data_IF_254221695154
#
_entry.id   IF_254221695154
#
_cell.length_a   1.000
_cell.length_b   1.000
_cell.length_c   1.000
_cell.angle_alpha   90.00
_cell.angle_beta   90.00
_cell.angle_gamma   90.00
#
_symmetry.space_group_name_H-M   'P 1'
#
loop_
_entity.id
_entity.type
_entity.pdbx_description
1 polymer ?
#
# COMPACT_ATOMS: atom_id res chain seq x y z
N UNK A 1 -6.27 -3.20 19.60
CA UNK A 1 -7.91 -1.73 19.67
C UNK A 1 -7.08 -0.64 18.73
N UNK A 2 -7.60 0.29 18.57
CA UNK A 2 -7.23 1.60 17.73
C UNK A 2 -7.05 2.68 19.05
N UNK A 3 -5.95 3.35 18.50
CA UNK A 3 -5.56 3.75 20.16
C UNK A 3 -6.26 4.92 20.60
N UNK A 4 -6.29 4.81 21.53
CA UNK A 4 -7.44 6.05 22.56
C UNK A 4 -6.49 7.31 22.65
N UNK A 5 -6.83 9.05 21.92
CA UNK A 5 -5.67 9.63 22.64
C UNK A 5 -6.20 10.16 23.79
N UNK A 6 -5.60 11.48 23.87
CA UNK A 6 -5.66 11.81 25.36
C UNK A 6 -6.59 13.15 25.47
N UNK A 7 -7.82 12.54 24.68
CA UNK A 7 -9.10 13.23 25.16
C UNK A 7 -10.22 12.20 25.03
N UNK A 8 -9.83 10.86 25.01
CA UNK A 8 -10.74 9.84 24.86
C UNK A 8 -11.25 9.16 23.54
N UNK A 9 -10.45 9.85 22.29
CA UNK A 9 -10.80 10.07 21.19
C UNK A 9 -10.06 8.72 20.13
N UNK A 10 -10.73 8.06 19.23
CA UNK A 10 -10.03 6.80 18.59
C UNK A 10 -9.97 7.44 17.07
N UNK A 11 -8.72 7.33 16.51
CA UNK A 11 -8.23 7.96 14.87
C UNK A 11 -9.52 7.46 14.03
N UNK A 12 -9.71 5.93 13.81
CA UNK A 12 -11.04 5.61 13.38
C UNK A 12 -12.03 6.26 12.96
N UNK A 13 -12.42 6.16 14.70
CA UNK A 13 -13.85 6.83 15.23
C UNK A 13 -13.66 8.04 14.59
N UNK A 14 -13.17 8.89 15.18
CA UNK A 14 -12.51 10.37 14.96
C UNK A 14 -13.20 10.17 13.81
N UNK A 15 -12.36 10.33 12.21
CA UNK A 15 -12.38 10.35 10.68
C UNK A 15 -13.79 10.01 10.43
N UNK A 16 -14.31 8.48 11.24
CA UNK A 16 -15.94 8.13 11.11
C UNK A 16 -16.78 8.86 11.61
N UNK A 17 -16.71 9.91 12.73
CA UNK A 17 -17.33 10.23 13.74
C UNK A 17 -17.42 11.70 12.26
N UNK A 18 -16.72 12.36 11.92
CA UNK A 18 -16.34 13.56 10.99
C UNK A 18 -17.32 13.49 9.69
N UNK A 19 -17.21 11.96 9.33
CA UNK A 19 -17.82 11.60 8.12
C UNK A 19 -19.67 11.25 8.41
N UNK A 20 -19.43 10.75 9.34
CA UNK A 20 -21.02 10.10 9.68
C UNK A 20 -22.07 11.85 10.30
N UNK A 21 -21.36 12.22 11.18
CA UNK A 21 -21.87 13.43 11.99
C UNK A 21 -22.15 14.81 10.59
N UNK A 22 -21.35 15.03 10.16
CA UNK A 22 -20.57 15.86 8.93
C UNK A 22 -20.65 15.89 7.81
N UNK A 23 -21.24 14.63 7.02
CA UNK A 23 -21.30 14.21 5.87
C UNK A 23 -19.88 14.38 5.05
N UNK A 24 -18.94 14.26 5.49
CA UNK A 24 -17.99 14.93 5.35
C UNK A 24 -17.62 16.10 4.40
N UNK A 25 -18.24 17.01 4.90
CA UNK A 25 -17.89 18.30 4.71
C UNK A 25 -17.20 19.10 4.98
N UNK A 26 -16.69 18.72 6.02
CA UNK A 26 -15.08 19.98 6.20
C UNK A 26 -14.23 19.77 5.78
N UNK A 27 -13.80 18.44 5.06
CA UNK A 27 -13.12 18.66 3.77
C UNK A 27 -13.13 19.46 2.75
N UNK A 28 -14.19 18.94 2.18
CA UNK A 28 -15.06 19.73 0.87
C UNK A 28 -15.63 21.22 1.22
N UNK A 29 -15.76 21.61 1.93
CA UNK A 29 -16.06 22.91 2.51
C UNK A 29 -14.62 23.60 2.82
N UNK A 30 -13.73 23.27 3.24
CA UNK A 30 -12.63 24.12 3.81
C UNK A 30 -12.34 24.70 2.55
N UNK A 31 -12.45 26.75 2.92
CA UNK A 31 -12.01 27.91 2.24
C UNK A 31 -10.70 27.38 1.92
N UNK A 32 -9.81 26.82 2.57
CA UNK A 32 -8.26 26.74 1.98
C UNK A 32 -8.23 25.62 1.02
N UNK A 33 -9.08 24.96 0.76
CA UNK A 33 -8.76 23.60 -0.23
C UNK A 33 -9.58 24.28 -1.77
N UNK A 34 -10.66 25.36 -1.20
CA UNK A 34 -11.10 25.72 -2.95
C UNK A 34 -11.78 25.35 -3.59
N UNK A 35 -12.40 24.06 -2.72
CA UNK A 35 -13.73 22.59 -3.75
C UNK A 35 -14.35 23.14 -4.19
N UNK A 36 -15.11 23.46 -5.42
CA UNK A 36 -16.63 23.79 -5.55
C UNK A 36 -17.41 23.28 -4.54
N UNK A 37 -18.30 24.16 -4.31
CA UNK A 37 -19.48 24.11 -2.98
C UNK A 37 -20.65 22.73 -3.68
N UNK A 38 -20.75 22.62 -5.12
CA UNK A 38 -21.73 22.18 -5.54
C UNK A 38 -21.23 20.24 -5.02
N UNK A 39 -19.94 20.23 -5.75
CA UNK A 39 -19.11 18.64 -4.74
C UNK A 39 -19.45 18.24 -3.83
N UNK A 40 -20.06 18.87 -2.62
CA UNK A 40 -20.12 18.82 -1.21
C UNK A 40 -21.87 18.35 -1.07
N UNK A 41 -22.58 19.28 -1.91
CA UNK A 41 -23.82 18.44 -2.37
C UNK A 41 -24.38 17.22 -2.23
N UNK A 42 -23.16 16.02 -3.15
CA UNK A 42 -23.24 14.77 -3.46
C UNK A 42 -22.54 13.96 -1.93
N UNK A 43 -21.85 14.24 -1.29
CA UNK A 43 -21.16 13.73 0.11
C UNK A 43 -21.57 13.20 1.17
N UNK A 44 -23.12 13.07 0.80
CA UNK A 44 -24.05 12.85 1.78
C UNK A 44 -24.45 11.14 0.83
N UNK A 45 -24.48 11.48 -0.34
CA UNK A 45 -24.60 10.14 -1.09
C UNK A 45 -23.36 9.50 -1.18
N UNK A 46 -21.96 9.85 -1.14
CA UNK A 46 -20.80 9.05 -1.05
C UNK A 46 -20.77 8.66 0.03
N UNK A 47 -20.78 9.05 1.24
CA UNK A 47 -21.02 8.62 2.98
C UNK A 47 -22.25 7.57 2.96
N UNK A 48 -23.00 7.46 2.25
CA UNK A 48 -24.37 6.75 2.47
C UNK A 48 -23.61 5.20 1.56
N UNK A 49 -23.42 5.55 0.30
CA UNK A 49 -22.52 4.55 -0.70
C UNK A 49 -21.55 4.02 0.00
N UNK A 50 -20.25 4.52 1.02
CA UNK A 50 -19.40 4.08 1.76
C UNK A 50 -19.70 3.05 2.88
N UNK A 51 -20.94 3.56 3.80
CA UNK A 51 -21.40 2.48 4.51
C UNK A 51 -21.85 1.31 4.30
N UNK A 52 -23.03 1.74 3.05
CA UNK A 52 -23.99 0.54 2.48
C UNK A 52 -22.68 -0.50 1.58
N UNK A 53 -21.28 -0.23 0.75
CA UNK A 53 -20.52 -0.70 0.48
C UNK A 53 -19.61 -1.92 1.43
N UNK A 54 -19.13 -1.22 2.55
CA UNK A 54 -18.71 -1.50 4.18
C UNK A 54 -19.69 -2.55 4.41
N UNK A 55 -20.91 -2.46 4.80
CA UNK A 55 -21.97 -3.73 5.11
C UNK A 55 -21.74 -4.62 4.66
N UNK A 56 -21.91 -4.36 2.73
CA UNK A 56 -22.13 -5.64 1.96
C UNK A 56 -20.75 -6.42 2.14
N UNK A 57 -19.59 -5.52 1.70
CA UNK A 57 -18.53 -6.25 1.35
C UNK A 57 -18.09 -7.43 2.88
N UNK A 58 -18.08 -6.95 4.47
CA UNK A 58 -18.28 -7.12 5.62
C UNK A 58 -19.04 -8.85 5.82
N UNK A 59 -20.19 -8.46 5.07
CA UNK A 59 -20.96 -9.91 5.11
C UNK A 59 -21.12 -10.80 4.11
N UNK A 60 -20.35 -10.43 2.70
CA UNK A 60 -20.24 -11.62 1.56
C UNK A 60 -18.58 -11.99 1.63
N UNK A 61 -18.06 -11.17 1.82
CA UNK A 61 -16.32 -11.84 2.23
C UNK A 61 -16.16 -12.21 3.25
N UNK A 62 -16.32 -12.99 3.80
CA UNK A 62 -16.26 -13.81 5.04
C UNK A 62 -14.75 -14.41 5.16
N UNK A 63 -13.77 -14.00 6.71
CA UNK A 63 -12.50 -15.20 6.61
C UNK A 63 -12.50 -16.43 6.72
N UNK A 64 -11.80 -17.69 5.82
CA UNK A 64 -11.64 -18.59 5.58
C UNK A 64 -10.29 -19.40 6.24
N UNK A 65 -9.90 -20.68 6.14
CA UNK A 65 -8.89 -21.18 6.66
C UNK A 65 -7.76 -20.84 5.03
N UNK A 66 -8.26 -20.23 3.90
CA UNK A 66 -7.45 -19.72 2.85
C UNK A 66 -7.43 -18.29 2.81
N UNK A 67 -8.80 -17.82 2.99
CA UNK A 67 -8.97 -16.06 2.89
C UNK A 67 -8.83 -15.68 4.09
N UNK A 68 -8.02 -15.81 5.38
CA UNK A 68 -7.84 -15.67 6.17
C UNK A 68 -7.82 -14.49 6.69
N UNK A 69 -7.63 -13.49 5.50
CA UNK A 69 -7.52 -11.95 5.81
C UNK A 69 -8.44 -11.18 5.22
N UNK A 70 -9.25 -11.54 5.17
CA UNK A 70 -11.01 -11.39 4.40
C UNK A 70 -11.55 -10.77 5.78
N UNK A 71 -11.08 -9.98 6.13
CA UNK A 71 -11.51 -9.38 7.93
C UNK A 71 -11.71 -7.97 7.57
N UNK A 72 -12.85 -7.40 7.08
CA UNK A 72 -13.27 -6.07 6.82
C UNK A 72 -13.77 -5.09 8.42
N UNK A 73 -13.40 -4.36 8.62
CA UNK A 73 -13.55 -3.54 9.97
C UNK A 73 -13.64 -2.00 9.76
N UNK A 74 -13.78 -1.64 10.65
CA UNK A 74 -14.34 0.35 11.08
C UNK A 74 -13.32 0.74 10.32
N UNK A 75 -11.61 0.25 10.72
CA UNK A 75 -10.22 0.73 9.79
C UNK A 75 -10.57 0.92 8.07
N UNK A 76 -10.89 -0.16 8.30
CA UNK A 76 -10.91 0.09 6.01
C UNK A 76 -11.69 0.93 5.70
N UNK A 77 -13.05 1.29 6.85
CA UNK A 77 -13.75 2.16 5.99
C UNK A 77 -13.48 3.49 6.32
N UNK A 78 -12.47 3.84 7.80
CA UNK A 78 -11.61 4.72 8.07
C UNK A 78 -10.65 5.44 6.67
N UNK A 79 -10.09 4.23 6.28
CA UNK A 79 -8.97 4.61 5.37
C UNK A 79 -10.01 4.67 3.73
N UNK A 80 -10.61 4.64 3.57
CA UNK A 80 -10.98 5.15 2.19
C UNK A 80 -11.80 6.37 2.68
N UNK A 81 -12.25 7.09 3.74
CA UNK A 81 -12.35 8.74 4.07
C UNK A 81 -10.69 9.56 4.13
N UNK A 82 -9.53 8.09 4.52
CA UNK A 82 -8.34 8.80 4.27
C UNK A 82 -7.79 9.24 3.11
N UNK A 83 -8.03 8.43 2.19
CA UNK A 83 -7.90 8.89 0.83
C UNK A 83 -8.72 9.42 0.21
N UNK A 84 -9.92 10.04 0.53
CA UNK A 84 -10.20 11.32 0.16
C UNK A 84 -9.77 12.66 0.67
N UNK A 85 -8.93 12.47 1.67
CA UNK A 85 -8.60 13.78 2.07
C UNK A 85 -6.94 13.97 1.67
N UNK A 86 -6.83 13.61 0.54
CA UNK A 86 -5.39 13.91 -0.02
C UNK A 86 -6.10 14.36 -1.26
N UNK A 87 -7.46 14.60 -1.33
CA UNK A 87 -8.40 15.02 -2.70
C UNK A 87 -7.82 16.54 -2.36
N UNK A 88 -7.90 17.97 -3.72
CA UNK A 88 -7.80 19.21 -3.25
C UNK A 88 -8.72 19.65 -4.58
N UNK A 89 -8.87 20.97 -4.65
CA UNK A 89 -9.38 21.70 -6.10
C UNK A 89 -9.30 21.31 -7.43
N UNK A 90 -7.83 20.92 -7.84
CA UNK A 90 -7.40 20.30 -8.74
C UNK A 90 -7.87 19.11 -9.22
N UNK A 91 -8.05 18.39 -8.37
CA UNK A 91 -8.34 16.69 -8.48
C UNK A 91 -9.65 16.97 -8.56
N UNK A 92 -11.02 17.90 -7.95
CA UNK A 92 -12.42 17.80 -7.74
C UNK A 92 -12.88 19.11 -8.65
N UNK A 93 -13.12 18.54 -9.77
CA UNK A 93 -13.32 20.31 -10.62
C UNK A 93 -14.80 20.17 -10.67
N UNK A 94 -15.75 18.74 -10.99
CA UNK A 94 -17.13 18.56 -11.48
C UNK A 94 -17.49 17.37 -10.35
N UNK A 95 -18.97 17.08 -10.11
CA UNK A 95 -19.30 16.09 -8.60
C UNK A 95 -18.84 14.54 -9.32
N UNK A 96 -18.52 14.35 -10.91
CA UNK A 96 -18.16 13.45 -11.62
C UNK A 96 -16.78 12.60 -10.97
N UNK A 97 -16.47 13.65 -10.73
CA UNK A 97 -14.57 12.98 -10.12
C UNK A 97 -14.51 12.82 -8.64
N UNK A 98 -15.74 13.47 -7.71
CA UNK A 98 -15.81 12.69 -6.57
C UNK A 98 -16.28 11.09 -6.24
N UNK A 99 -17.16 10.83 -7.50
CA UNK A 99 -17.69 9.52 -7.78
C UNK A 99 -16.37 8.57 -8.02
N UNK A 100 -15.76 9.36 -9.23
CA UNK A 100 -14.15 8.76 -9.66
C UNK A 100 -13.27 8.28 -8.48
N UNK A 101 -13.57 9.39 -7.66
CA UNK A 101 -12.53 8.91 -6.92
C UNK A 101 -13.08 8.26 -5.48
N UNK A 102 -14.49 8.23 -5.10
CA UNK A 102 -15.19 6.92 -4.36
C UNK A 102 -14.72 5.87 -5.07
N UNK A 103 -14.77 5.28 -6.26
CA UNK A 103 -14.50 3.84 -7.07
C UNK A 103 -13.24 3.85 -6.67
N UNK A 104 -12.40 4.66 -6.92
CA UNK A 104 -11.12 4.52 -6.81
C UNK A 104 -10.72 4.17 -5.05
N UNK A 105 -11.21 4.68 -4.08
CA UNK A 105 -10.47 4.72 -2.64
C UNK A 105 -10.97 3.18 -2.25
N UNK A 106 -12.62 2.94 -2.49
CA UNK A 106 -13.03 1.50 -2.63
C UNK A 106 -12.49 0.79 -2.47
N UNK A 107 -12.09 0.51 -3.89
CA UNK A 107 -11.34 -0.42 -4.27
C UNK A 107 -9.80 -0.61 -4.23
N UNK A 108 -9.08 0.76 -3.84
CA UNK A 108 -7.75 0.46 -3.29
C UNK A 108 -7.70 -0.05 -1.82
N UNK A 109 -8.82 -0.11 -1.15
CA UNK A 109 -8.98 -0.78 0.47
C UNK A 109 -9.66 -1.83 0.44
N UNK A 110 -10.74 -2.56 -0.48
CA UNK A 110 -11.65 -3.58 -0.40
C UNK A 110 -10.91 -4.44 -1.33
N UNK A 111 -11.16 -3.79 -2.74
CA UNK A 111 -10.31 -4.29 -3.59
C UNK A 111 -9.28 -4.92 -3.99
N UNK A 112 -8.37 -4.29 -3.33
CA UNK A 112 -6.80 -4.75 -3.39
C UNK A 112 -6.29 -5.76 -2.04
N UNK A 113 -7.50 -6.44 -1.21
CA UNK A 113 -7.38 -7.47 0.15
C UNK A 113 -8.03 -8.50 -0.48
N UNK A 114 -8.36 -8.55 -2.16
CA UNK A 114 -9.30 -9.66 -2.86
C UNK A 114 -8.36 -10.59 -3.66
N UNK A 115 -8.30 -11.98 -3.87
CA UNK A 115 -7.23 -13.04 -4.04
C UNK A 115 -7.90 -13.57 -5.12
N UNK A 116 -9.44 -14.04 -5.20
CA UNK A 116 -10.06 -14.54 -6.46
C UNK A 116 -10.54 -14.11 -7.37
N UNK A 117 -10.45 -13.88 -8.70
CA UNK A 117 -11.24 -13.19 -9.71
C UNK A 117 -12.38 -13.44 -9.37
N UNK A 118 -13.58 -14.40 -9.13
CA UNK A 118 -14.84 -14.47 -8.74
C UNK A 118 -15.21 -13.21 -7.58
N UNK A 119 -14.52 -13.34 -6.38
CA UNK A 119 -14.67 -12.54 -5.40
C UNK A 119 -14.56 -10.61 -5.96
N UNK A 120 -13.46 -10.99 -6.91
CA UNK A 120 -12.86 -9.18 -7.70
C UNK A 120 -14.36 -8.88 -8.41
N UNK A 121 -14.69 -9.78 -9.08
CA UNK A 121 -15.38 -9.51 -10.29
C UNK A 121 -17.21 -8.90 -9.50
N UNK A 122 -17.54 -9.98 -8.39
CA UNK A 122 -18.80 -9.58 -7.47
C UNK A 122 -18.44 -8.71 -6.77
N UNK A 123 -17.42 -7.67 -6.43
CA UNK A 123 -17.03 -6.28 -5.70
C UNK A 123 -17.13 -5.19 -6.21
N UNK A 124 -16.64 -5.46 -7.67
CA UNK A 124 -16.90 -4.47 -8.60
C UNK A 124 -18.21 -4.45 -9.41
N UNK A 125 -19.10 -5.17 -9.10
CA UNK A 125 -20.40 -5.29 -9.52
C UNK A 125 -21.21 -4.84 -8.08
N UNK A 126 -20.87 -4.89 -6.92
CA UNK A 126 -21.62 -4.43 -6.07
C UNK A 126 -20.91 -2.89 -5.55
N UNK A 127 -19.67 -2.31 -7.02
CA UNK A 127 -19.09 -0.80 -6.36
C UNK A 127 -20.08 -0.64 -7.43
N UNK A 128 -20.65 -1.19 -8.89
CA UNK A 128 -21.38 -0.53 -9.36
C UNK A 128 -22.67 -0.18 -9.26
N UNK A 129 -23.57 -1.44 -8.82
CA UNK A 129 -24.95 -1.54 -8.59
C UNK A 129 -25.28 -0.10 -7.23
N UNK A 130 -24.45 -0.32 -5.98
CA UNK A 130 -24.20 0.83 -5.30
C UNK A 130 -24.46 2.52 -6.01
N UNK A 131 -23.02 2.68 -6.49
CA UNK A 131 -23.11 4.03 -7.45
C UNK A 131 -24.18 4.21 -8.61
N UNK A 132 -24.97 3.56 -8.57
CA UNK A 132 -26.08 3.86 -10.04
C UNK A 132 -27.27 3.73 -8.90
N UNK A 133 -27.09 3.34 -7.91
CA UNK A 133 -28.23 3.21 -6.40
C UNK A 133 -28.32 4.81 -5.75
N UNK A 134 -27.15 5.34 -5.28
CA UNK A 134 -26.99 6.43 -4.96
C UNK A 134 -26.75 8.09 -5.55
N UNK A 135 -26.56 7.42 -6.83
CA UNK A 135 -26.21 8.70 -7.62
C UNK A 135 -26.96 9.17 -8.72
N UNK A 136 -27.85 9.58 -8.57
CA UNK A 136 -28.65 9.74 -9.70
C UNK A 136 -28.34 10.67 -10.49
N UNK A 137 -28.76 10.50 -11.92
CA UNK A 137 -28.35 11.99 -12.71
C UNK A 137 -26.73 11.53 -13.39
N UNK A 138 -26.17 10.36 -13.26
CA UNK A 138 -24.80 10.36 -13.44
C UNK A 138 -24.41 9.97 -14.77
N UNK A 139 -23.53 10.70 -15.49
CA UNK A 139 -22.65 10.20 -16.76
C UNK A 139 -21.94 9.01 -16.80
N UNK A 140 -22.54 7.55 -16.94
CA UNK A 140 -21.48 6.58 -16.45
C UNK A 140 -20.57 6.34 -17.79
N UNK A 141 -20.48 7.45 -18.97
CA UNK A 141 -19.31 7.32 -19.60
C UNK A 141 -17.89 7.68 -18.90
N UNK A 142 -18.41 8.63 -18.43
CA UNK A 142 -17.32 9.61 -17.75
C UNK A 142 -16.96 8.98 -16.50
N UNK A 143 -18.15 8.41 -15.49
CA UNK A 143 -17.71 7.74 -14.28
C UNK A 143 -17.10 6.67 -14.25
N UNK A 144 -17.65 5.82 -15.18
CA UNK A 144 -16.89 4.56 -15.49
C UNK A 144 -15.82 4.25 -16.36
N UNK A 145 -14.88 5.48 -16.96
CA UNK A 145 -14.00 5.57 -17.91
C UNK A 145 -12.69 5.02 -17.15
N UNK A 146 -11.61 4.43 -18.33
CA UNK A 146 -10.90 3.63 -17.78
C UNK A 146 -9.49 4.30 -18.14
N UNK A 147 -8.05 4.48 -17.81
CA UNK A 147 -8.36 3.82 -16.42
C UNK A 147 -8.73 5.04 -15.51
N UNK A 148 -8.39 3.75 -14.08
CA UNK A 148 -9.76 4.88 -12.60
C UNK A 148 -8.45 4.77 -11.94
N UNK A 149 -7.28 5.69 -11.91
CA UNK A 149 -6.15 5.31 -11.28
C UNK A 149 -5.93 6.65 -10.52
N UNK A 150 -5.78 6.95 -9.05
CA UNK A 150 -4.58 8.17 -9.10
C UNK A 150 -3.63 7.73 -8.07
N UNK A 151 -2.88 8.67 -7.97
CA UNK A 151 -1.28 8.73 -7.35
C UNK A 151 -1.00 10.13 -7.64
N UNK A 152 0.19 10.42 -6.50
CA UNK A 152 0.87 11.23 -5.74
C UNK A 152 1.79 11.70 -6.94
N UNK A 153 2.16 11.08 -8.09
CA UNK A 153 2.52 11.71 -8.94
C UNK A 153 2.28 11.78 -10.34
N UNK A 154 1.52 11.88 -10.54
CA UNK A 154 -0.08 11.96 -11.68
C UNK A 154 0.85 13.50 -12.89
N UNK A 155 0.81 14.56 -11.79
CA UNK A 155 1.46 15.43 -12.17
C UNK A 155 3.03 15.53 -12.50
N UNK A 156 3.94 15.03 -12.17
CA UNK A 156 5.23 15.10 -12.24
C UNK A 156 5.77 14.42 -10.79
N UNK A 157 7.24 13.97 -10.47
CA UNK A 157 8.02 13.47 -9.67
C UNK A 157 8.08 14.43 -9.00
N UNK A 158 8.37 14.59 -7.57
CA UNK A 158 9.16 15.45 -6.44
C UNK A 158 8.04 16.54 -6.09
N UNK A 159 6.88 17.02 -6.55
CA UNK A 159 5.59 17.29 -6.12
C UNK A 159 4.48 16.68 -5.89
N UNK A 160 4.11 15.88 -4.82
CA UNK A 160 3.36 14.98 -4.65
C UNK A 160 1.65 15.77 -4.51
N UNK A 161 1.34 15.73 -5.61
CA UNK A 161 0.44 15.77 -5.76
C UNK A 161 -1.05 14.96 -6.17
N UNK A 162 -1.87 14.94 -5.39
CA UNK A 162 -2.87 13.33 -5.76
C UNK A 162 -4.01 13.63 -6.48
N UNK A 163 -3.98 13.22 -8.30
CA UNK A 163 -4.29 13.50 -9.32
C UNK A 163 -4.91 12.26 -10.02
N UNK A 164 -6.15 12.38 -10.78
CA UNK A 164 -6.11 10.95 -11.41
C UNK A 164 -5.16 11.22 -13.01
N UNK A 165 -5.23 9.61 -13.16
CA UNK A 165 -3.62 9.49 -14.16
C UNK A 165 -4.57 9.51 -15.87
N UNK A 166 -4.19 10.16 -16.78
CA UNK A 166 -4.52 10.71 -17.51
C UNK A 166 -4.76 9.63 -18.82
N UNK A 167 -3.72 8.62 -18.92
CA UNK A 167 -3.62 7.56 -19.74
C UNK A 167 -2.19 6.42 -19.26
N UNK A 168 -2.53 5.23 -19.93
CA UNK A 168 -1.60 4.46 -19.92
C UNK A 168 -0.16 4.47 -19.84
N UNK A 169 -0.03 5.27 -21.03
CA UNK A 169 0.90 5.97 -22.07
C UNK A 169 2.03 7.24 -20.64
N UNK A 170 1.26 8.10 -20.31
CA UNK A 170 1.58 9.19 -19.58
C UNK A 170 2.09 8.48 -18.18
N UNK A 171 1.52 6.97 -17.45
CA UNK A 171 2.02 6.64 -17.06
C UNK A 171 3.29 5.76 -16.83
N UNK A 172 3.47 5.47 -18.20
CA UNK A 172 4.58 4.48 -18.29
C UNK A 172 5.74 5.14 -18.51
N UNK A 173 5.88 6.62 -18.99
CA UNK A 173 6.78 7.89 -19.10
C UNK A 173 7.30 8.36 -18.40
N UNK A 174 5.88 8.37 -17.34
CA UNK A 174 6.50 8.99 -15.64
C UNK A 174 7.55 7.38 -15.03
N UNK A 175 7.01 6.73 -14.70
CA UNK A 175 7.57 6.19 -14.49
C UNK A 175 9.01 5.29 -14.89
N UNK A 176 9.03 5.51 -16.14
CA UNK A 176 10.14 5.35 -16.69
C UNK A 176 11.27 6.04 -16.55
N UNK A 177 10.64 7.32 -16.53
CA UNK A 177 11.68 8.76 -15.98
C UNK A 177 12.14 8.33 -14.45
N UNK A 178 11.16 7.58 -13.79
CA UNK A 178 11.49 8.03 -12.11
C UNK A 178 12.55 6.39 -12.18
N UNK A 179 12.75 5.23 -13.10
CA UNK A 179 13.26 4.38 -12.99
C UNK A 179 14.64 4.71 -13.49
N UNK A 180 15.02 5.65 -14.08
CA UNK A 180 16.29 6.25 -15.03
C UNK A 180 16.66 6.62 -13.92
N UNK A 181 16.39 7.73 -13.24
CA UNK A 181 16.84 8.60 -11.72
C UNK A 181 16.99 7.67 -10.68
N UNK A 182 16.21 6.91 -10.31
CA UNK A 182 16.46 5.75 -9.63
C UNK A 182 17.98 4.94 -9.96
N UNK A 183 17.80 4.94 -11.19
CA UNK A 183 19.20 4.01 -11.48
C UNK A 183 20.58 4.90 -11.57
N UNK A 184 20.40 6.28 -11.83
CA UNK A 184 21.30 7.34 -11.83
C UNK A 184 21.97 7.48 -10.32
N UNK A 185 21.44 7.11 -9.48
CA UNK A 185 21.77 7.36 -8.22
C UNK A 185 22.13 6.16 -7.57
N UNK A 186 21.27 5.12 -7.49
CA UNK A 186 21.17 4.03 -7.19
C UNK A 186 21.58 2.60 -7.62
N UNK A 187 21.84 1.39 -7.21
CA UNK A 187 22.06 -0.16 -7.73
C UNK A 187 20.98 -0.08 -8.79
N UNK A 188 21.58 -0.48 -10.32
CA UNK A 188 20.56 -0.40 -10.83
C UNK A 188 19.58 -1.26 -11.24
N UNK A 189 18.27 -1.00 -11.61
CA UNK A 189 17.39 -1.82 -11.40
C UNK A 189 16.45 -2.38 -12.94
N UNK A 190 16.53 -3.27 -13.58
CA UNK A 190 16.39 -3.75 -15.05
C UNK A 190 14.58 -3.72 -14.73
N UNK A 191 13.83 -2.94 -14.86
CA UNK A 191 12.18 -3.18 -14.43
C UNK A 191 11.77 -3.09 -15.81
N UNK A 192 10.31 -4.17 -16.03
CA UNK A 192 9.83 -4.07 -17.02
C UNK A 192 8.34 -3.46 -16.55
N UNK A 193 7.87 -2.05 -16.93
CA UNK A 193 6.38 -1.43 -16.59
C UNK A 193 5.61 -1.92 -17.47
N UNK A 194 4.86 -3.16 -17.30
CA UNK A 194 3.19 -3.37 -17.75
C UNK A 194 2.43 -2.96 -16.61
N UNK A 195 1.13 -3.13 -17.08
CA UNK A 195 -0.07 -2.44 -16.58
C UNK A 195 0.13 -2.54 -15.07
N UNK A 196 0.16 -4.02 -14.58
CA UNK A 196 -0.16 -4.12 -13.48
C UNK A 196 0.53 -4.16 -13.06
N UNK A 197 2.33 -3.73 -13.00
CA UNK A 197 3.28 -3.43 -12.24
C UNK A 197 3.81 -1.97 -11.86
N UNK A 198 2.81 -1.06 -13.34
CA UNK A 198 2.68 0.11 -12.22
C UNK A 198 1.40 0.37 -11.70
N UNK A 199 0.37 -0.40 -11.90
CA UNK A 199 -0.60 -0.79 -10.65
C UNK A 199 0.19 -0.24 -9.62
N UNK A 200 0.87 -1.67 -9.20
CA UNK A 200 1.42 -2.19 -7.62
C UNK A 200 2.16 -0.73 -7.67
N UNK A 201 3.09 -0.12 -8.27
CA UNK A 201 3.66 1.12 -7.84
C UNK A 201 2.91 2.35 -7.16
N UNK A 202 1.90 2.74 -8.13
CA UNK A 202 0.29 3.59 -7.83
C UNK A 202 0.28 3.39 -6.51
N UNK A 203 -0.52 2.18 -6.19
CA UNK A 203 -1.00 1.37 -4.99
C UNK A 203 0.11 1.69 -3.57
N UNK A 204 1.27 1.23 -3.79
CA UNK A 204 2.23 1.24 -2.96
C UNK A 204 2.38 2.86 -2.49
N UNK A 205 2.73 3.81 -3.50
CA UNK A 205 2.86 4.85 -3.01
C UNK A 205 1.62 5.68 -2.48
N UNK A 206 0.45 5.38 -2.89
CA UNK A 206 -0.63 5.74 -1.97
C UNK A 206 -0.95 5.21 -0.76
N UNK A 207 -0.34 3.92 -0.33
CA UNK A 207 -0.09 4.09 0.39
C UNK A 207 1.20 4.53 1.88
N UNK A 208 2.23 4.79 1.23
CA UNK A 208 3.38 5.16 1.83
C UNK A 208 2.73 6.96 2.18
N UNK A 209 2.11 7.64 1.31
CA UNK A 209 1.63 9.04 1.72
C UNK A 209 0.49 9.00 2.71
N UNK A 210 0.22 7.91 2.93
CA UNK A 210 -0.79 7.44 3.67
C UNK A 210 0.26 8.19 5.32
N UNK A 211 -0.55 9.11 6.21
CA UNK A 211 -0.54 8.67 7.70
C UNK A 211 -0.36 7.41 8.35
N UNK A 212 0.73 6.56 8.33
CA UNK A 212 1.09 5.88 9.09
C UNK A 212 0.76 4.44 8.11
N UNK A 213 1.16 5.03 7.27
CA UNK A 213 0.95 4.24 5.95
C UNK A 213 1.47 2.99 5.82
N UNK A 214 1.37 1.56 6.26
CA UNK A 214 2.34 0.40 6.28
C UNK A 214 1.73 -0.43 5.12
N UNK A 215 2.42 -1.14 4.16
CA UNK A 215 1.99 -2.28 3.35
C UNK A 215 1.95 -3.57 3.99
N UNK A 216 1.40 -4.45 3.43
CA UNK A 216 1.69 -5.95 3.22
C UNK A 216 1.83 -6.82 1.67
N UNK A 217 2.75 -6.64 1.14
CA UNK A 217 2.52 -7.32 -0.29
C UNK A 217 2.69 -8.19 0.00
N UNK A 218 1.62 -9.33 -0.48
CA UNK A 218 1.75 -11.09 -0.56
C UNK A 218 1.45 -11.45 -1.90
N UNK A 219 2.57 -12.25 -2.54
CA UNK A 219 2.93 -12.49 -3.48
C UNK A 219 3.95 -13.69 -3.98
N UNK A 220 4.09 -14.56 -4.64
CA UNK A 220 5.13 -15.74 -5.36
C UNK A 220 6.29 -14.97 -5.13
N UNK A 221 7.70 -15.77 -4.95
CA UNK A 221 8.58 -15.11 -5.68
C UNK A 221 9.33 -15.00 -7.17
N UNK A 222 10.06 -13.74 -6.97
CA UNK A 222 9.82 -13.06 -8.49
C UNK A 222 8.62 -12.23 -8.74
N UNK A 223 8.29 -12.04 -8.26
CA UNK A 223 6.56 -11.16 -8.50
C UNK A 223 7.01 -9.14 -8.78
N UNK A 224 7.92 -9.34 -7.81
CA UNK A 224 8.77 -7.84 -7.94
C UNK A 224 8.18 -6.73 -6.92
N UNK A 225 7.78 -7.36 -5.63
CA UNK A 225 7.33 -7.19 -4.33
C UNK A 225 8.43 -6.12 -4.40
N UNK A 226 9.78 -6.45 -4.16
CA UNK A 226 11.16 -5.65 -3.32
C UNK A 226 11.29 -4.24 -4.13
N UNK A 227 11.07 -5.07 -5.69
CA UNK A 227 12.17 -3.87 -6.48
C UNK A 227 11.00 -2.62 -6.66
N UNK A 228 9.72 -3.06 -7.01
CA UNK A 228 8.49 -1.94 -7.07
C UNK A 228 8.35 -1.49 -5.65
N UNK A 229 8.55 -1.68 -4.53
CA UNK A 229 8.39 -0.55 -3.52
C UNK A 229 9.26 0.17 -3.04
N UNK A 230 10.72 -0.30 -4.19
CA UNK A 230 11.53 0.18 -3.63
C UNK A 230 11.99 1.77 -4.75
N UNK A 231 11.17 1.48 -6.21
CA UNK A 231 11.36 2.22 -6.88
C UNK A 231 9.73 3.46 -6.71
N UNK A 232 8.64 2.84 -5.54
CA UNK A 232 7.67 3.26 -4.98
C UNK A 232 8.18 4.60 -3.48
N UNK A 233 9.32 3.89 -3.15
CA UNK A 233 9.62 4.71 -2.06
C UNK A 233 10.60 5.99 -2.58
N UNK A 234 11.12 5.47 -3.42
CA UNK A 234 12.41 6.83 -4.51
C UNK A 234 10.91 8.03 -4.45
N UNK A 235 10.12 7.61 -5.44
CA UNK A 235 8.77 8.41 -5.99
C UNK A 235 8.40 9.20 -4.52
N UNK A 236 8.06 8.72 -3.37
CA UNK A 236 7.49 9.29 -2.52
C UNK A 236 8.93 9.93 -1.38
N UNK A 237 10.06 9.88 -2.24
CA UNK A 237 11.35 10.70 -1.42
C UNK A 237 11.55 10.18 -0.02
N UNK A 238 11.28 8.61 0.03
CA UNK A 238 11.93 7.70 1.26
C UNK A 238 13.17 7.22 0.90
N UNK A 239 13.87 7.08 1.96
CA UNK A 239 15.14 6.63 1.99
C UNK A 239 14.27 4.95 1.79
N UNK A 240 15.66 4.12 1.52
CA UNK A 240 15.23 2.60 1.85
C UNK A 240 16.63 1.92 2.95
N UNK A 241 15.16 1.23 4.05
CA UNK A 241 16.26 0.96 4.74
C UNK A 241 15.97 -0.79 4.58
N UNK A 242 17.04 -1.62 4.34
CA UNK A 242 16.25 -3.53 4.92
C UNK A 242 17.19 -4.17 5.50
N UNK A 243 16.86 -5.07 6.21
CA UNK A 243 18.01 -5.63 6.91
C UNK A 243 18.75 -6.75 6.57
N UNK A 244 20.10 -6.54 6.93
CA UNK A 244 21.14 -8.04 6.20
C UNK A 244 21.45 -8.72 6.97
N UNK A 245 21.09 -10.11 7.31
CA UNK A 245 21.34 -10.95 7.93
C UNK A 245 22.83 -11.70 7.91
N UNK A 246 23.24 -11.59 9.15
CA UNK A 246 24.92 -12.36 9.22
C UNK A 246 24.74 -13.51 10.10
N UNK A 247 25.51 -14.21 9.79
CA UNK A 247 25.72 -14.99 10.77
C UNK A 247 25.81 -14.61 12.39
N UNK A 248 24.31 -15.70 13.16
CA UNK A 248 24.76 -14.96 14.48
C UNK A 248 23.49 -13.82 14.87
N UNK A 249 22.99 -13.42 13.80
CA UNK A 249 22.27 -12.38 13.65
C UNK A 249 20.76 -12.21 14.48
N UNK A 250 20.32 -11.95 15.50
CA UNK A 250 19.56 -12.48 16.72
C UNK A 250 19.12 -10.87 17.12
N UNK A 251 17.83 -10.81 17.73
CA UNK A 251 16.98 -9.93 18.40
C UNK A 251 17.69 -8.74 18.50
N UNK A 252 18.66 -9.03 19.05
CA UNK A 252 19.55 -8.12 20.06
C UNK A 252 20.07 -6.86 18.59
N UNK A 253 20.45 -7.35 17.70
CA UNK A 253 20.71 -6.57 16.27
C UNK A 253 19.42 -6.00 15.43
N UNK A 254 18.40 -6.87 15.65
CA UNK A 254 17.21 -5.93 15.19
C UNK A 254 16.87 -4.72 15.78
N UNK A 255 16.84 -5.07 17.13
CA UNK A 255 16.62 -3.92 18.50
C UNK A 255 17.24 -2.89 17.63
N UNK A 256 18.73 -2.76 17.76
CA UNK A 256 19.65 -1.69 17.55
C UNK A 256 19.54 -1.16 15.72
N UNK A 257 18.63 -2.01 14.70
CA UNK A 257 18.66 -1.84 13.97
C UNK A 257 17.36 -0.46 13.86
N UNK A 258 16.45 -0.75 14.54
CA UNK A 258 15.13 -0.31 14.95
C UNK A 258 15.27 0.82 15.62
N UNK A 259 16.44 0.99 16.72
CA UNK A 259 16.50 2.41 17.43
C UNK A 259 17.14 2.84 16.51
N UNK A 260 18.25 3.03 15.55
CA UNK A 260 18.73 3.41 14.41
C UNK A 260 17.47 3.99 13.82
N UNK A 261 16.34 3.70 13.42
CA UNK A 261 15.70 4.10 12.64
C UNK A 261 14.33 5.01 13.27
N UNK A 262 14.52 4.69 14.13
CA UNK A 262 13.59 5.90 15.27
C UNK A 262 14.25 6.53 15.59
N UNK A 263 15.28 6.72 15.53
CA UNK A 263 16.61 7.97 15.59
C UNK A 263 16.21 9.09 14.41
N UNK A 264 16.64 8.28 13.52
CA UNK A 264 16.54 8.97 12.27
C UNK A 264 14.93 9.54 11.46
N UNK A 265 14.06 8.89 12.47
CA UNK A 265 12.48 9.27 11.72
C UNK A 265 12.12 10.30 12.82
N UNK A 266 12.41 9.78 14.07
CA UNK A 266 11.82 10.66 15.09
C UNK A 266 12.57 11.83 15.53
N UNK A 267 13.75 11.89 15.54
CA UNK A 267 14.77 12.96 15.66
C UNK A 267 14.92 13.70 14.61
N UNK A 268 15.37 13.33 13.52
CA UNK A 268 15.52 14.11 12.44
C UNK A 268 14.84 14.37 11.57
N UNK A 269 13.52 13.68 11.80
CA UNK A 269 12.27 13.58 10.76
C UNK A 269 12.81 12.96 9.44
N UNK A 270 13.16 12.03 9.37
CA UNK A 270 13.52 11.75 8.06
C UNK A 270 12.92 10.83 7.59
N UNK A 271 12.22 10.82 5.89
CA UNK A 271 11.27 9.70 5.76
C UNK A 271 11.60 8.44 5.82
N UNK A 272 11.52 7.06 6.24
CA UNK A 272 11.95 5.81 6.02
C UNK A 272 11.50 5.07 5.24
N UNK A 273 11.32 4.19 4.09
CA UNK A 273 10.90 2.77 4.24
C UNK A 273 11.56 2.05 4.47
N UNK A 274 10.86 1.30 5.49
CA UNK A 274 11.69 0.11 6.35
C UNK A 274 11.39 -1.12 5.78
N UNK A 275 11.87 -2.12 4.66
CA UNK A 275 11.57 -3.35 3.73
C UNK A 275 11.89 -4.56 4.49
N UNK A 276 11.06 -5.43 5.24
CA UNK A 276 11.53 -6.55 5.84
C UNK A 276 10.47 -7.93 4.91
N UNK A 277 11.69 -9.16 4.31
CA UNK A 277 10.76 -10.13 3.47
C UNK A 277 11.01 -11.02 4.33
N UNK A 278 10.20 -12.47 4.14
CA UNK A 278 9.69 -13.31 4.76
C UNK A 278 11.35 -14.18 4.70
N UNK A 279 12.15 -14.32 4.16
CA UNK A 279 13.30 -14.76 3.78
C UNK A 279 14.56 -14.35 5.19
N UNK A 280 14.05 -13.08 5.66
CA UNK A 280 14.86 -12.41 6.00
C UNK A 280 14.43 -12.41 7.96
N UNK A 281 13.12 -13.01 7.94
CA UNK A 281 12.29 -13.96 9.14
C UNK A 281 13.20 -15.08 9.96
N UNK A 282 14.39 -14.70 10.18
CA UNK A 282 15.05 -15.92 10.85
C UNK A 282 14.61 -16.44 12.14
N UNK A 283 14.25 -15.58 12.93
CA UNK A 283 13.68 -16.16 13.92
C UNK A 283 11.97 -15.50 14.65
N UNK A 284 11.21 -16.54 15.05
CA UNK A 284 9.57 -15.96 14.99
C UNK A 284 9.61 -14.42 15.48
N UNK A 285 10.50 -14.31 17.24
CA UNK A 285 10.39 -13.23 17.73
C UNK A 285 10.53 -11.94 17.09
N UNK A 286 11.40 -12.13 15.89
CA UNK A 286 11.51 -10.52 15.12
C UNK A 286 9.90 -9.76 14.80
N UNK A 287 8.86 -10.85 14.50
CA UNK A 287 7.57 -10.63 14.37
C UNK A 287 7.08 -9.71 15.57
N UNK A 288 7.28 -10.17 17.04
CA UNK A 288 7.06 -9.74 17.97
C UNK A 288 7.46 -7.89 17.92
N UNK A 289 8.66 -7.71 17.59
CA UNK A 289 9.10 -6.51 17.69
C UNK A 289 8.19 -5.39 16.48
N UNK A 290 7.90 -6.25 15.30
CA UNK A 290 6.70 -5.53 14.18
C UNK A 290 5.93 -5.50 14.32
N UNK A 291 5.34 -6.45 14.94
CA UNK A 291 3.74 -6.30 15.61
C UNK A 291 3.44 -4.99 16.33
N UNK A 292 4.74 -4.91 17.48
CA UNK A 292 4.73 -4.11 18.64
C UNK A 292 4.62 -2.38 17.69
N UNK A 293 5.67 -2.41 16.62
CA UNK A 293 5.67 -1.16 16.03
C UNK A 293 4.87 -0.82 14.85
N UNK A 294 3.62 -2.20 14.39
CA UNK A 294 2.79 -1.62 13.92
C UNK A 294 1.52 -1.06 14.45
N UNK A 295 1.63 -2.01 15.90
CA UNK A 295 0.50 -1.61 16.44
C UNK A 295 0.47 -0.64 17.24
N UNK A 296 1.34 0.10 17.80
CA UNK A 296 1.59 1.06 18.82
C UNK A 296 2.86 2.22 18.60
N UNK A 297 3.60 1.68 17.59
CA UNK A 297 4.68 2.43 17.63
C UNK A 297 5.58 2.25 18.60
N UNK A 298 5.60 1.62 19.98
CA UNK A 298 6.08 1.86 21.25
C UNK A 298 6.66 0.54 20.96
N UNK A 299 7.96 -0.50 20.86
CA UNK A 299 8.70 -1.14 21.15
C UNK A 299 9.32 -1.38 22.25
N UNK A 300 8.95 -2.75 23.13
CA UNK A 300 9.74 -2.73 24.53
C UNK A 300 11.32 -2.81 24.91
N UNK A 301 11.88 -1.94 25.77
CA UNK A 301 12.88 -2.24 25.96
C UNK A 301 14.11 -1.95 24.48
N UNK A 302 12.99 -1.14 23.38
CA UNK A 302 14.53 -0.37 22.70
C UNK A 302 15.48 0.54 22.91
N UNK A 303 15.03 1.37 23.93
CA UNK A 303 15.92 2.66 24.36
C UNK A 303 16.62 2.11 25.52
N UNK A 304 17.64 2.72 26.22
CA UNK A 304 17.86 2.61 27.30
C UNK A 304 17.39 4.23 27.92
N UNK A 305 17.13 4.00 29.19
CA UNK A 305 17.00 5.33 30.10
C UNK A 305 17.28 6.53 29.43
N UNK A 306 19.29 6.55 29.35
CA UNK A 306 19.96 7.94 29.00
C UNK A 306 19.97 8.16 27.67
N UNK A 307 19.19 7.28 26.47
CA UNK A 307 19.31 7.54 25.39
C UNK A 307 17.25 8.17 25.90
N UNK A 308 16.69 7.54 26.11
CA UNK A 308 15.07 8.59 26.14
C UNK A 308 14.96 9.99 26.62
N UNK A 309 16.36 9.81 27.39
CA UNK A 309 16.36 11.55 27.77
C UNK A 309 16.68 12.49 26.65
N UNK A 310 17.94 11.30 26.33
CA UNK A 310 18.70 12.26 25.25
C UNK A 310 17.45 12.61 23.89
N UNK A 311 16.48 11.59 23.64
CA UNK A 311 15.67 11.96 22.75
C UNK A 311 14.67 12.79 22.80
N UNK A 312 14.38 12.78 24.48
CA UNK A 312 13.25 13.98 25.06
C UNK A 312 13.45 15.32 24.98
N UNK A 313 15.17 15.68 25.23
CA UNK A 313 15.65 16.93 25.35
C UNK A 313 15.54 17.17 23.68
N UNK A 314 15.68 16.73 22.82
CA UNK A 314 16.36 16.63 21.48
C UNK A 314 14.75 17.37 20.72
N UNK A 315 13.48 16.63 21.12
CA UNK A 315 12.47 16.88 20.36
C UNK A 315 12.02 17.91 21.33
N UNK A 316 11.90 18.92 22.53
CA UNK A 316 11.98 19.86 23.05
C UNK A 316 11.34 21.08 23.24
N UNK A 317 12.54 21.12 22.15
CA UNK A 317 11.98 23.05 21.43
C UNK A 317 10.79 22.74 20.58
N UNK A 318 10.72 21.90 19.54
CA UNK A 318 9.49 21.50 18.80
C UNK A 318 8.01 21.19 19.36
N UNK A 319 8.45 20.60 20.49
CA UNK A 319 6.95 20.52 21.28
C UNK A 319 6.76 21.84 21.89
N UNK A 320 7.82 22.82 21.87
CA UNK A 320 7.38 24.13 22.24
C UNK A 320 6.91 25.18 21.04
N UNK A 321 7.68 24.42 20.40
CA UNK A 321 6.88 25.29 19.26
C UNK A 321 5.69 25.11 18.48
N UNK A 322 5.22 24.07 18.26
CA UNK A 322 3.47 23.46 18.45
C UNK A 322 2.63 23.77 19.38
N UNK A 323 3.33 24.52 20.76
CA UNK A 323 2.42 24.94 21.16
C UNK A 323 2.28 24.24 22.94
N UNK A 324 3.07 22.69 22.43
CA UNK A 324 2.59 21.66 23.43
C UNK A 324 3.19 22.10 24.58
N UNK A 325 2.59 21.32 25.97
CA UNK A 325 3.39 21.23 27.29
C UNK A 325 4.49 20.78 27.32
N UNK A 326 5.37 21.16 27.64
CA UNK A 326 6.73 20.76 28.05
C UNK A 326 7.03 19.55 29.64
N UNK A 327 6.22 18.43 29.01
CA UNK A 327 6.73 17.20 30.10
C UNK A 327 6.98 16.06 29.43
N UNK A 328 8.04 15.42 29.95
CA UNK A 328 8.57 13.98 29.77
C UNK A 328 7.34 13.34 28.34
N UNK A 329 6.30 13.23 29.16
CA UNK A 329 5.67 12.44 28.50
C UNK A 329 4.38 13.00 27.51
N UNK A 330 4.70 14.33 26.75
CA UNK A 330 4.29 14.82 25.89
C UNK A 330 5.04 14.49 24.77
N UNK A 331 6.43 15.14 25.22
CA UNK A 331 7.44 14.86 24.52
C UNK A 331 8.21 13.26 23.74
N UNK A 332 7.55 12.44 24.60
CA UNK A 332 8.00 11.03 24.42
C UNK A 332 6.61 10.94 23.06
N UNK A 333 5.32 10.95 23.34
CA UNK A 333 4.61 11.04 22.68
C UNK A 333 4.58 11.63 20.96
N UNK A 334 4.88 13.04 21.31
CA UNK A 334 5.16 13.39 19.77
C UNK A 334 6.38 12.77 18.88
N UNK A 335 7.89 12.41 19.71
CA UNK A 335 8.50 11.76 18.98
C UNK A 335 7.79 10.15 18.45
N UNK A 336 7.12 9.44 19.01
CA UNK A 336 6.47 8.31 18.74
C UNK A 336 5.72 8.37 17.19
N UNK A 337 4.82 9.50 17.63
CA UNK A 337 3.52 9.87 16.40
C UNK A 337 4.50 10.52 15.24
N UNK A 338 5.80 11.18 15.54
CA UNK A 338 6.38 11.74 14.85
C UNK A 338 7.16 9.88 13.79
N UNK A 339 7.45 9.20 14.43
CA UNK A 339 7.91 7.95 14.26
C UNK A 339 6.88 7.56 13.35
N UNK A 340 6.16 7.44 13.66
CA UNK A 340 4.47 6.32 13.33
C UNK A 340 4.20 7.41 11.59
N UNK A 341 4.26 8.06 11.63
CA UNK A 341 4.16 9.31 10.52
C UNK A 341 5.45 9.53 9.27
N UNK A 342 6.55 9.16 9.77
CA UNK A 342 7.85 8.97 8.76
C UNK A 342 8.30 7.66 8.63
N UNK A 343 8.58 6.40 9.42
CA UNK A 343 8.77 5.16 8.96
C UNK A 343 7.76 4.46 9.24
N UNK A 344 8.11 4.13 7.37
CA UNK A 344 6.59 3.10 6.49
C UNK A 344 7.32 1.34 6.50
N UNK A 345 6.06 0.49 6.91
CA UNK A 345 7.14 -0.83 6.77
C UNK A 345 6.61 -1.33 5.90
N UNK A 346 7.32 -2.02 4.76
CA UNK A 346 6.29 -2.32 3.68
C UNK A 346 7.19 -4.04 4.27
N UNK A 347 6.33 -4.94 4.31
CA UNK A 347 6.50 -6.44 4.55
C UNK A 347 6.36 -6.84 3.03
N UNK A 348 7.30 -7.89 2.28
CA UNK A 348 7.12 -8.88 1.34
C UNK A 348 6.90 -10.52 1.52
N UNK A 349 5.99 -11.28 1.61
CA UNK A 349 5.79 -12.15 2.53
C UNK A 349 5.41 -12.66 1.18
N UNK A 350 5.32 -14.05 0.95
CA UNK A 350 5.33 -15.22 0.29
C UNK A 350 3.65 -15.97 0.93
N UNK A 351 2.40 -16.14 -0.34
CA UNK A 351 1.58 -17.13 0.00
C UNK A 351 1.50 -18.21 -0.11
N UNK A 352 2.38 -18.93 0.01
CA UNK A 352 2.95 -20.19 -0.39
C UNK A 352 2.95 -20.99 0.81
N UNK A 353 2.28 -22.05 0.85
CA UNK A 353 2.19 -22.75 2.46
C UNK A 353 1.41 -22.03 3.30
N UNK A 354 1.72 -22.61 4.69
CA UNK A 354 0.81 -22.14 5.76
C UNK A 354 1.29 -20.75 6.51
N UNK A 355 2.53 -20.90 6.19
CA UNK A 355 3.84 -20.24 7.50
C UNK A 355 2.96 -18.50 7.54
N UNK A 356 2.36 -17.84 6.10
CA UNK A 356 2.26 -16.14 6.52
C UNK A 356 0.49 -16.45 7.40
N UNK A 357 -0.62 -17.60 6.58
CA UNK A 357 -1.50 -17.45 7.69
C UNK A 357 -1.32 -17.38 9.29
N UNK A 358 -0.44 -18.59 9.91
CA UNK A 358 0.08 -18.96 11.10
C UNK A 358 0.90 -17.60 11.96
N UNK A 359 1.81 -17.39 11.01
CA UNK A 359 2.07 -15.49 11.62
C UNK A 359 1.03 -14.29 11.54
N UNK A 360 0.17 -14.43 10.71
CA UNK A 360 -1.00 -13.61 11.07
C UNK A 360 -1.81 -13.80 12.00
N UNK A 361 -2.11 -14.87 12.66
CA UNK A 361 -2.73 -15.08 13.75
C UNK A 361 -2.06 -14.79 14.81
N UNK A 362 -0.68 -15.36 14.83
CA UNK A 362 -0.21 -15.14 16.13
C UNK A 362 0.42 -13.42 16.48
N UNK A 363 0.49 -13.05 15.02
CA UNK A 363 0.84 -11.39 14.90
C UNK A 363 -0.21 -10.48 14.33
N UNK A 364 -1.55 -10.15 14.94
CA UNK A 364 -2.43 -9.55 14.10
C UNK A 364 -2.48 -8.23 13.63
N UNK A 365 -1.43 -7.56 14.29
CA UNK A 365 -0.95 -6.31 13.80
C UNK A 365 -0.33 -6.11 12.05
N UNK A 366 -0.16 -7.49 11.65
CA UNK A 366 0.51 -7.68 10.35
C UNK A 366 -0.58 -7.47 9.18
N UNK A 367 -1.88 -8.46 9.90
CA UNK A 367 -2.92 -8.12 9.00
C UNK A 367 -3.37 -6.66 9.15
N UNK A 368 -3.90 -6.37 10.52
CA UNK A 368 -5.00 -5.27 10.63
C UNK A 368 -4.33 -3.94 10.73
N UNK A 369 -2.89 -3.91 10.81
CA UNK A 369 -2.33 -2.49 10.72
C UNK A 369 -1.88 -2.15 9.39
N UNK A 370 -1.69 -3.23 8.65
CA UNK A 370 -1.26 -2.91 6.93
C UNK A 370 -2.43 -2.58 5.93
N UNK A 371 -1.85 -2.24 4.77
CA UNK A 371 -3.07 -2.21 3.95
C UNK A 371 -2.08 -3.49 2.99
N UNK A 372 -3.09 -4.29 2.43
CA UNK A 372 -2.39 -5.62 1.60
C UNK A 372 -2.80 -5.09 0.50
N UNK A 373 -1.85 -5.82 -0.24
CA UNK A 373 -1.70 -5.62 -1.89
C UNK A 373 -1.31 -6.44 -2.60
N UNK A 374 -2.24 -7.82 -3.28
CA UNK A 374 -2.05 -9.03 -3.72
C UNK A 374 -1.21 -8.56 -5.13
N UNK A 375 0.04 -9.67 -5.29
CA UNK A 375 0.37 -9.75 -6.12
C UNK A 375 -0.07 -10.71 -7.41
N UNK A 376 -1.20 -10.60 -8.15
CA UNK A 376 -1.60 -12.08 -8.70
C UNK A 376 -0.56 -12.39 -9.62
N UNK A 377 -1.01 -13.75 -9.81
CA UNK A 377 -0.52 -14.15 -11.26
C UNK A 377 0.12 -13.61 -12.48
N UNK A 378 0.81 -13.41 -13.34
CA UNK A 378 0.96 -12.34 -14.10
C UNK A 378 -0.02 -13.00 -15.51
N UNK A 379 -0.47 -12.11 -16.12
CA UNK A 379 -1.61 -12.33 -17.47
C UNK A 379 -0.41 -12.93 -18.19
N UNK A 380 -1.12 -13.02 -19.74
CA UNK A 380 -0.27 -13.71 -20.54
C UNK A 380 0.43 -12.36 -21.45
N UNK A 381 -0.27 -12.00 -21.34
CA UNK A 381 0.03 -10.14 -22.03
C UNK A 381 1.86 -9.69 -21.40
N UNK A 382 1.63 -9.35 -20.15
CA UNK A 382 2.51 -9.61 -19.23
C UNK A 382 3.37 -10.26 -19.62
N UNK A 383 3.52 -11.44 -19.45
CA UNK A 383 4.63 -12.59 -19.61
C UNK A 383 5.19 -12.08 -21.43
N UNK A 384 4.08 -12.00 -22.28
CA UNK A 384 4.88 -11.45 -23.99
C UNK A 384 5.58 -10.19 -23.74
N UNK A 385 4.93 -9.31 -23.29
CA UNK A 385 5.30 -7.86 -22.93
C UNK A 385 7.25 -8.22 -22.31
N UNK A 386 7.25 -8.98 -21.47
CA UNK A 386 8.64 -9.06 -20.65
C UNK A 386 9.78 -9.55 -21.63
N UNK A 387 8.97 -11.05 -21.43
CA UNK A 387 10.09 -11.95 -22.76
C UNK A 387 10.03 -10.91 -24.13
N UNK A 388 9.21 -10.14 -24.39
CA UNK A 388 10.39 -9.38 -25.41
C UNK A 388 10.98 -8.54 -25.01
N UNK A 389 10.87 -7.55 -24.14
CA UNK A 389 11.84 -7.02 -23.77
C UNK A 389 13.40 -7.63 -23.50
N UNK A 390 13.63 -8.70 -23.07
CA UNK A 390 14.44 -9.75 -23.06
C UNK A 390 15.47 -10.22 -24.27
N UNK A 391 13.95 -10.35 -25.00
CA UNK A 391 14.61 -10.73 -26.34
C UNK A 391 14.93 -9.63 -27.90
N UNK A 392 14.98 -8.34 -27.04
CA UNK A 392 15.50 -7.00 -27.39
C UNK A 392 16.80 -7.10 -27.42
N UNK A 393 17.49 -7.31 -26.56
CA UNK A 393 18.76 -7.24 -25.99
C UNK A 393 19.76 -8.66 -26.83
N UNK A 394 18.90 -9.57 -27.15
CA UNK A 394 19.27 -10.56 -27.65
C UNK A 394 19.67 -10.39 -29.50
N UNK A 395 21.31 -10.01 -29.81
CA UNK A 395 21.70 -10.13 -31.26
C UNK A 395 21.61 -11.48 -31.94
N UNK A 396 21.20 -12.75 -31.56
CA UNK A 396 21.20 -13.76 -32.32
C UNK A 396 20.15 -14.14 -32.89
N UNK A 397 19.08 -13.52 -32.21
CA UNK A 397 18.13 -13.95 -32.71
C UNK A 397 17.09 -13.13 -33.31
N UNK A 398 16.44 -13.68 -35.02
CA UNK A 398 15.99 -12.56 -35.97
C UNK A 398 14.90 -12.02 -35.09
N UNK A 399 14.86 -10.70 -36.01
CA UNK A 399 13.63 -9.35 -35.20
C UNK A 399 12.04 -10.49 -35.78
N UNK A 400 12.16 -11.02 -36.94
CA UNK A 400 10.61 -12.07 -37.48
C UNK A 400 10.35 -13.16 -36.29
N UNK A 401 11.12 -13.65 -35.46
CA UNK A 401 11.01 -14.46 -35.05
C UNK A 401 10.70 -13.95 -33.49
N UNK A 402 11.17 -12.99 -33.01
CA UNK A 402 10.94 -12.30 -31.16
C UNK A 402 9.55 -12.64 -31.14
N UNK A 403 8.60 -12.36 -31.90
CA UNK A 403 7.30 -12.47 -31.38
C UNK A 403 6.70 -13.79 -31.26
N UNK A 404 7.00 -14.73 -32.16
CA UNK A 404 6.41 -16.04 -31.60
C UNK A 404 7.21 -16.83 -30.92
N UNK A 405 8.54 -16.10 -30.86
CA UNK A 405 9.30 -16.63 -29.13
C UNK A 405 9.43 -16.45 -27.99
N UNK A 406 8.53 -15.26 -27.69
CA UNK A 406 8.00 -14.25 -26.69
C UNK A 406 6.84 -15.07 -26.13
N UNK A 407 5.37 -15.39 -27.35
CA UNK A 407 4.59 -15.96 -27.04
C UNK A 407 4.59 -17.40 -26.60
N UNK A 408 5.38 -18.08 -27.53
CA UNK A 408 6.02 -19.46 -26.80
C UNK A 408 6.51 -19.23 -25.27
N UNK A 409 7.46 -18.57 -24.98
CA UNK A 409 7.54 -18.62 -23.70
C UNK A 409 6.36 -17.88 -22.24
N UNK A 410 5.67 -17.24 -22.82
CA UNK A 410 4.81 -17.20 -22.18
C UNK A 410 3.77 -18.03 -21.99
N UNK A 411 3.36 -18.82 -23.33
CA UNK A 411 2.75 -20.72 -22.90
C UNK A 411 3.34 -21.40 -22.06
N UNK A 412 4.97 -21.59 -21.93
CA UNK A 412 5.52 -22.45 -21.30
C UNK A 412 5.15 -21.75 -20.11
N UNK A 413 5.47 -20.59 -19.20
CA UNK A 413 5.03 -20.28 -18.12
C UNK A 413 3.92 -20.59 -17.44
N UNK A 414 2.93 -20.32 -18.36
CA UNK A 414 1.70 -20.46 -18.30
C UNK A 414 1.57 -22.23 -17.85
N UNK A 415 1.73 -22.54 -18.79
CA UNK A 415 1.78 -24.54 -18.68
C UNK A 415 2.30 -24.76 -17.23
N UNK A 416 3.51 -24.27 -17.13
CA UNK A 416 3.76 -24.87 -15.84
C UNK A 416 3.58 -24.59 -14.70
N UNK A 417 2.76 -23.46 -14.80
CA UNK A 417 2.13 -23.16 -13.25
C UNK A 417 0.82 -23.69 -12.96
N UNK A 418 -0.12 -24.36 -14.18
CA UNK A 418 -0.99 -25.30 -14.62
C UNK A 418 -0.81 -26.70 -13.99
N UNK A 419 0.81 -27.13 -14.52
CA UNK A 419 1.43 -28.29 -14.19
C UNK A 419 1.22 -28.89 -12.93
N UNK A 420 2.39 -27.15 -12.24
CA UNK A 420 1.94 -27.51 -10.66
C UNK A 420 1.09 -27.44 -9.63
N UNK A 421 0.12 -26.76 -10.68
CA UNK A 421 -1.01 -26.78 -9.75
C UNK A 421 -1.58 -28.23 -10.00
N UNK A 422 -1.74 -28.93 -10.68
CA UNK A 422 -2.29 -30.23 -10.69
C UNK A 422 -1.12 -31.39 -9.86
N UNK A 423 0.16 -31.40 -9.99
CA UNK A 423 1.10 -32.04 -9.58
C UNK A 423 0.71 -31.72 -7.97
N UNK A 424 0.33 -30.85 -7.28
CA UNK A 424 0.22 -30.27 -5.74
C UNK A 424 -0.78 -31.04 -5.33
N UNK A 425 -1.69 -30.88 -6.30
CA UNK A 425 -3.39 -31.37 -5.84
C UNK A 425 -2.94 -33.03 -5.47
N UNK A 426 -2.40 -33.65 -6.74
CA UNK A 426 -2.03 -35.21 -6.37
C UNK A 426 -0.77 -35.59 -5.46
N UNK A 427 -0.09 -34.56 -5.44
CA UNK A 427 1.24 -35.32 -4.61
C UNK A 427 1.42 -34.76 -3.15
N UNK A 428 0.69 -33.54 -2.88
CA UNK A 428 0.83 -32.61 -1.73
C UNK A 428 2.33 -32.03 -1.67
N UNK A 429 2.93 -32.26 -2.41
CA UNK A 429 4.96 -31.55 -1.79
C UNK A 429 4.90 -30.86 -3.59
N UNK A 430 5.78 -29.87 -3.16
CA UNK A 430 6.33 -28.59 -4.28
C UNK A 430 5.77 -28.01 -5.32
N UNK A 431 5.84 -27.09 -5.19
CA UNK A 431 4.88 -25.43 -6.24
C UNK A 431 6.77 -25.18 -7.29
N UNK A 432 6.42 -26.26 -8.06
CA UNK A 432 7.75 -25.67 -8.62
C UNK A 432 7.14 -24.31 -9.80
N UNK A 433 7.35 -23.21 -9.71
CA UNK A 433 7.45 -21.63 -9.99
C UNK A 433 8.82 -21.14 -10.55
N UNK A 434 8.69 -20.78 -12.10
CA UNK A 434 9.32 -20.19 -12.99
C UNK A 434 10.08 -18.85 -11.87
N UNK A 435 11.01 -19.04 -11.91
CA UNK A 435 11.99 -17.21 -11.32
C UNK A 435 11.53 -16.72 -12.33
N UNK A 436 10.05 -15.64 -11.95
CA UNK A 436 10.03 -14.76 -13.06
C UNK A 436 10.97 -13.52 -12.63
N UNK A 437 12.00 -13.37 -13.66
CA UNK A 437 12.74 -12.41 -13.44
C UNK A 437 11.69 -11.04 -14.09
N UNK A 438 11.55 -9.87 -13.14
CA UNK A 438 11.34 -8.69 -13.75
C UNK A 438 12.59 -8.24 -14.44
#
# INVERSE_FOLDING_TARGET
MPEVDPYGTVQPHTIIRQHLDYNHCQHLLNPELRINAQIAKISKNVVAASIALHNKVSQVFLPTAIKFHYIFNLRDLSNVFQGFLFSTNECLVNPSDLIRLWLHETHRVYGDKLTEDKDIDAFLKMQVDLCKKNFEDIDEGTVFERPNIYCHFAGGIGEPKYMPVASWVQLNRLLTEALSSYNDLIAAMNLVLFEDAMMHICRISRILESPRGSALLVGVGGSGKQSLSRLAAFISSLEVSQIQLKKGYGVSDLKNELSSLYIKTGLKNVGIMFLMTDAQVANEQFLVLINDLLASGEVGDLFPDDDMENIIAGVRNEVKGAGLPDTREICWKFFIDRVRKQLKVVLCFSPVGSTLRVRSRKFPALINCTSINWFHEWPQEALVSVSMRFLEELSVLPITLRDSVSRFMAYVHTSVNTISKAYLQTRGDTIIQPRRVI
#
